data_IF_701990626505
#
_entry.id   IF_701990626505
#
_cell.length_a   1.000
_cell.length_b   1.000
_cell.length_c   1.000
_cell.angle_alpha   90.00
_cell.angle_beta   90.00
_cell.angle_gamma   90.00
#
_symmetry.space_group_name_H-M   'P 1'
#
loop_
_entity.id
_entity.type
_entity.pdbx_description
1 polymer ?
#
# COMPACT_ATOMS: atom_id res chain seq x y z
N UNK A 1 -52.62 4.56 45.85
CA UNK A 1 -52.43 3.69 45.00
C UNK A 1 -53.42 3.72 43.43
N UNK A 2 -51.88 3.66 42.81
CA UNK A 2 -51.12 3.53 42.14
C UNK A 2 -50.26 4.79 41.52
N UNK A 3 -49.23 4.91 41.83
CA UNK A 3 -48.22 5.46 40.81
C UNK A 3 -47.30 4.74 40.52
N UNK A 4 -47.53 4.40 39.01
CA UNK A 4 -46.22 3.85 38.40
C UNK A 4 -46.23 3.75 36.72
N UNK A 5 -47.15 5.24 36.82
CA UNK A 5 -47.37 5.01 34.80
C UNK A 5 -45.57 6.06 34.86
N UNK A 6 -44.99 5.16 33.10
CA UNK A 6 -44.17 6.27 32.95
C UNK A 6 -42.82 6.20 33.44
N UNK A 7 -41.85 5.04 33.34
CA UNK A 7 -40.94 4.86 33.67
C UNK A 7 -39.42 4.34 33.14
N UNK A 8 -40.35 3.11 32.18
CA UNK A 8 -39.95 2.02 31.53
C UNK A 8 -39.40 2.28 29.88
N UNK A 9 -39.38 3.14 29.21
CA UNK A 9 -39.80 3.74 27.84
C UNK A 9 -38.06 4.52 27.80
N UNK A 10 -37.12 4.23 28.63
CA UNK A 10 -35.85 4.99 28.21
C UNK A 10 -34.29 4.11 28.16
N UNK A 11 -34.71 2.79 28.07
CA UNK A 11 -34.14 1.62 28.11
C UNK A 11 -33.97 0.82 26.83
N UNK A 12 -33.56 1.61 26.07
CA UNK A 12 -33.14 0.88 24.90
C UNK A 12 -32.33 1.15 23.24
N UNK A 13 -31.84 2.08 23.97
CA UNK A 13 -30.79 2.69 22.61
C UNK A 13 -29.59 3.32 23.15
N UNK A 14 -28.88 2.33 23.82
CA UNK A 14 -27.66 2.01 23.98
C UNK A 14 -26.88 1.36 22.43
N UNK A 15 -27.27 2.59 21.12
CA UNK A 15 -27.05 1.54 20.00
C UNK A 15 -24.97 1.50 20.11
N UNK A 16 -24.73 0.27 19.97
CA UNK A 16 -22.95 0.03 19.88
C UNK A 16 -23.00 0.90 18.53
N UNK A 17 -22.12 2.18 19.51
CA UNK A 17 -21.09 2.79 18.14
C UNK A 17 -19.67 1.85 17.92
N UNK A 18 -20.42 1.05 16.81
CA UNK A 18 -19.12 0.32 16.06
C UNK A 18 -17.89 1.13 15.60
N UNK A 19 -17.09 1.23 16.44
CA UNK A 19 -15.90 2.27 16.34
C UNK A 19 -15.85 1.26 14.41
N UNK A 20 -15.66 2.97 13.82
CA UNK A 20 -15.11 2.35 12.39
C UNK A 20 -13.84 2.85 12.45
N UNK A 21 -13.60 1.31 11.40
CA UNK A 21 -12.28 1.17 11.41
C UNK A 21 -11.47 1.42 9.31
N UNK A 22 -10.48 1.77 9.36
CA UNK A 22 -9.74 1.54 8.20
C UNK A 22 -9.30 0.27 7.71
N UNK A 23 -9.92 -0.41 6.98
CA UNK A 23 -9.40 -1.62 6.31
C UNK A 23 -8.27 -1.52 4.81
N UNK A 24 -7.00 -1.99 4.55
CA UNK A 24 -6.48 -1.78 3.73
C UNK A 24 -6.59 -3.07 3.01
N UNK A 25 -6.95 -3.43 1.83
CA UNK A 25 -6.64 -4.53 0.97
C UNK A 25 -5.96 -4.13 -0.41
N UNK A 26 -5.20 -5.03 -0.64
CA UNK A 26 -4.49 -5.10 -1.41
C UNK A 26 -3.70 -6.70 -2.32
N UNK A 27 -4.80 -6.52 -3.99
CA UNK A 27 -4.40 -7.80 -4.65
C UNK A 27 -2.93 -8.29 -4.69
N UNK A 28 -2.18 -7.40 -5.55
CA UNK A 28 -1.29 -8.22 -5.38
C UNK A 28 0.19 -7.38 -5.19
N UNK A 29 0.67 -8.05 -3.94
CA UNK A 29 1.78 -7.51 -3.48
C UNK A 29 3.68 -7.73 -4.14
N UNK A 30 3.50 -8.37 -5.09
CA UNK A 30 4.62 -9.13 -5.62
C UNK A 30 4.08 -8.69 -7.13
N UNK A 31 5.06 -7.86 -7.79
CA UNK A 31 5.30 -7.80 -9.69
C UNK A 31 7.06 -8.20 -9.91
N UNK A 32 6.55 -8.94 -10.89
CA UNK A 32 7.84 -9.72 -11.37
C UNK A 32 8.20 -8.87 -13.24
N UNK A 33 8.96 -7.81 -12.97
CA UNK A 33 9.50 -7.29 -14.77
C UNK A 33 10.24 -8.85 -15.15
N UNK A 34 10.35 -9.67 -14.69
CA UNK A 34 11.05 -10.38 -15.94
C UNK A 34 12.50 -9.72 -16.11
N UNK A 35 12.79 -9.61 -17.60
CA UNK A 35 14.15 -9.18 -18.07
C UNK A 35 13.59 -7.97 -18.62
N UNK A 36 14.80 -6.98 -17.71
CA UNK A 36 14.84 -5.54 -17.92
C UNK A 36 16.12 -5.02 -18.71
N UNK A 37 16.29 -4.40 -19.72
CA UNK A 37 17.53 -3.92 -20.13
C UNK A 37 17.98 -2.72 -19.34
N UNK A 38 19.29 -2.95 -18.54
CA UNK A 38 19.36 -1.66 -18.66
C UNK A 38 19.38 -0.49 -19.12
N UNK A 39 19.70 0.05 -20.56
CA UNK A 39 19.55 1.12 -21.20
C UNK A 39 17.98 1.57 -21.56
N UNK A 40 17.03 0.93 -20.96
CA UNK A 40 15.62 1.23 -21.02
C UNK A 40 15.29 2.14 -19.78
N UNK A 41 16.12 2.01 -18.74
CA UNK A 41 16.03 3.19 -17.41
C UNK A 41 15.41 2.21 -16.69
N UNK A 42 14.80 3.32 -15.44
CA UNK A 42 13.90 3.02 -14.65
C UNK A 42 12.60 2.11 -15.12
N UNK A 43 12.36 1.28 -14.34
CA UNK A 43 11.47 -0.01 -14.06
C UNK A 43 10.67 0.19 -13.38
N UNK A 44 9.14 0.58 -13.90
CA UNK A 44 8.04 1.05 -12.57
C UNK A 44 7.09 0.04 -12.81
N UNK A 45 6.29 0.18 -11.26
CA UNK A 45 4.88 -0.79 -10.99
C UNK A 45 4.34 -0.06 -9.85
N UNK A 46 2.97 0.12 -10.34
CA UNK A 46 2.11 0.56 -9.47
C UNK A 46 1.15 -0.50 -8.67
N UNK A 47 1.21 -0.35 -7.33
CA UNK A 47 0.26 -1.27 -6.79
C UNK A 47 -1.02 -0.69 -6.36
N UNK A 48 -2.25 -1.24 -6.26
CA UNK A 48 -3.68 -0.47 -5.63
C UNK A 48 -4.30 -1.21 -4.20
N UNK A 49 -4.31 0.03 -3.80
CA UNK A 49 -4.49 -0.06 -2.09
C UNK A 49 -6.38 0.04 -2.39
N UNK A 50 -6.98 -0.43 -2.05
CA UNK A 50 -8.55 -0.14 -1.75
C UNK A 50 -8.76 -0.58 -0.06
N UNK A 51 -9.17 0.81 -0.12
CA UNK A 51 -10.00 0.71 1.83
C UNK A 51 -11.30 0.01 1.27
N UNK A 52 -11.64 -1.03 1.70
CA UNK A 52 -12.24 -2.03 2.27
C UNK A 52 -13.09 -1.65 3.84
N UNK A 53 -12.76 -0.57 4.81
CA UNK A 53 -13.06 0.11 6.03
C UNK A 53 -14.05 0.78 5.94
N UNK A 54 -14.88 1.24 6.93
CA UNK A 54 -15.80 2.39 7.02
C UNK A 54 -14.96 3.62 7.76
N UNK A 55 -13.72 3.80 7.79
CA UNK A 55 -13.36 5.19 7.97
C UNK A 55 -12.03 5.45 7.00
N UNK A 56 -11.51 6.75 6.92
CA UNK A 56 -10.39 6.97 6.16
C UNK A 56 -9.27 6.33 6.20
N UNK A 57 -8.55 5.73 5.18
CA UNK A 57 -7.41 4.75 5.00
C UNK A 57 -6.23 6.16 4.84
N UNK A 58 -5.30 6.21 5.54
CA UNK A 58 -4.13 7.39 5.25
C UNK A 58 -2.88 6.18 5.50
N UNK A 59 -2.06 6.62 4.11
CA UNK A 59 -1.23 6.33 4.17
C UNK A 59 0.47 7.05 4.88
N UNK A 60 0.44 6.46 5.94
CA UNK A 60 1.48 7.24 6.61
C UNK A 60 2.96 7.47 6.47
N UNK A 61 3.24 6.60 5.93
CA UNK A 61 4.91 6.27 5.38
C UNK A 61 4.81 4.95 4.24
N UNK A 62 5.96 5.11 3.49
CA UNK A 62 6.42 4.24 1.86
C UNK A 62 8.18 3.86 2.39
N UNK A 63 8.70 2.97 2.89
CA UNK A 63 9.93 2.81 2.48
C UNK A 63 10.65 1.83 1.58
N UNK A 64 11.72 2.17 1.22
CA UNK A 64 12.12 1.26 0.10
C UNK A 64 13.60 0.56 1.18
N UNK A 65 13.52 -0.69 0.43
CA UNK A 65 14.70 -1.42 0.95
C UNK A 65 16.15 -0.76 0.38
N UNK A 66 16.37 -0.09 -0.71
CA UNK A 66 17.31 0.30 -1.28
C UNK A 66 17.17 1.55 -1.52
N UNK A 67 18.34 2.67 -2.01
CA UNK A 67 18.30 4.09 -2.38
C UNK A 67 17.87 3.55 -3.97
N UNK A 68 18.39 2.39 -4.55
CA UNK A 68 18.02 2.03 -5.83
C UNK A 68 15.92 2.04 -6.31
N UNK A 69 15.39 2.10 -5.02
CA UNK A 69 13.53 2.51 -5.39
C UNK A 69 13.43 3.30 -4.82
N UNK A 70 12.41 4.03 -5.94
CA UNK A 70 12.04 5.29 -4.97
C UNK A 70 10.70 4.91 -5.11
N UNK A 71 9.48 5.35 -4.22
CA UNK A 71 8.34 4.98 -3.74
C UNK A 71 7.83 6.43 -4.10
N UNK A 72 6.80 5.88 -4.59
CA UNK A 72 5.56 7.15 -4.56
C UNK A 72 4.08 6.96 -4.71
N UNK A 73 3.25 8.09 -3.82
CA UNK A 73 1.90 6.98 -3.47
C UNK A 73 1.03 7.85 -3.06
N UNK A 74 0.04 7.73 -3.12
CA UNK A 74 -1.73 8.60 -2.49
C UNK A 74 -1.11 9.37 -0.99
N UNK A 75 -1.54 10.50 -0.94
CA UNK A 75 -1.29 11.35 0.16
C UNK A 75 -2.50 11.80 0.70
N UNK A 76 -3.56 11.54 -0.01
CA UNK A 76 -4.51 12.41 0.51
C UNK A 76 -4.91 10.69 1.03
N UNK A 77 -6.47 11.07 1.85
CA UNK A 77 -6.59 10.25 2.42
C UNK A 77 -8.00 8.96 1.71
N UNK A 78 -7.81 7.65 1.55
CA UNK A 78 -8.43 7.20 1.10
C UNK A 78 -9.31 6.49 1.63
N UNK A 79 -11.04 7.45 1.18
CA UNK A 79 -12.27 6.81 1.49
C UNK A 79 -13.04 5.79 1.35
N UNK A 80 -13.70 5.22 1.94
CA UNK A 80 -14.30 3.74 2.19
C UNK A 80 -14.65 3.41 0.61
N UNK A 81 -14.45 2.23 0.71
CA UNK A 81 -15.23 1.84 -0.92
C UNK A 81 -13.71 2.37 -2.13
N UNK A 82 -12.81 3.41 -1.80
CA UNK A 82 -12.48 3.91 -2.79
C UNK A 82 -10.98 3.24 -2.72
N UNK A 83 -9.74 3.55 -3.66
CA UNK A 83 -8.41 3.38 -3.97
C UNK A 83 -7.49 4.09 -3.97
N UNK A 84 -6.24 3.92 -3.83
CA UNK A 84 -5.04 4.76 -3.84
C UNK A 84 -4.19 3.78 -3.93
N UNK A 85 -2.81 4.42 -4.50
CA UNK A 85 -1.82 3.92 -5.19
C UNK A 85 -0.53 3.90 -4.38
N UNK A 86 0.23 3.48 -4.36
CA UNK A 86 1.47 2.53 -3.69
C UNK A 86 2.51 2.78 -5.45
N UNK A 87 3.69 3.53 -6.07
CA UNK A 87 4.35 3.14 -7.22
C UNK A 87 6.11 2.80 -6.48
N UNK A 88 6.35 1.63 -6.85
CA UNK A 88 7.72 1.75 -6.90
C UNK A 88 8.35 1.98 -7.72
N UNK A 89 9.46 2.40 -7.91
CA UNK A 89 9.92 3.06 -9.48
C UNK A 89 11.58 2.30 -9.26
N UNK A 90 12.19 1.31 -9.84
CA UNK A 90 13.91 0.43 -9.81
C UNK A 90 14.33 1.45 -10.69
N UNK A 91 15.74 1.87 -10.44
CA UNK A 91 16.77 2.03 -11.32
C UNK A 91 17.45 1.03 -11.31
N UNK A 92 17.86 0.70 -13.09
CA UNK A 92 18.97 -0.81 -12.80
C UNK A 92 20.12 -0.42 -12.98
N UNK A 93 20.14 1.36 -13.19
CA UNK A 93 21.78 1.65 -13.81
C UNK A 93 23.03 0.85 -13.16
N UNK A 94 24.20 0.44 -13.62
CA UNK A 94 24.76 0.07 -13.20
C UNK A 94 24.83 -1.21 -12.19
N UNK A 95 23.70 -1.89 -12.74
CA UNK A 95 23.25 -3.21 -11.40
C UNK A 95 22.70 -4.40 -12.59
N UNK A 96 23.67 -4.92 -13.26
CA UNK A 96 22.93 -6.35 -13.92
C UNK A 96 22.96 -7.08 -12.82
N UNK A 97 21.93 -8.38 -13.62
CA UNK A 97 21.98 -9.38 -12.77
C UNK A 97 20.28 -9.59 -12.03
N UNK A 98 20.30 -10.44 -11.72
CA UNK A 98 18.90 -11.19 -10.78
C UNK A 98 19.03 -9.60 -9.97
N UNK A 99 17.28 -8.82 -9.22
CA UNK A 99 17.39 -8.48 -8.11
C UNK A 99 15.68 -8.75 -7.31
N UNK A 100 15.88 -8.82 -5.89
CA UNK A 100 15.02 -9.09 -5.49
C UNK A 100 14.70 -7.40 -4.76
N UNK A 101 13.75 -6.84 -4.59
CA UNK A 101 13.87 -5.40 -3.76
C UNK A 101 12.39 -5.43 -3.00
N UNK A 102 12.31 -4.76 -2.14
CA UNK A 102 10.83 -4.52 -1.11
C UNK A 102 10.66 -2.77 -0.65
N UNK A 103 9.18 -2.89 -0.55
CA UNK A 103 8.62 -1.54 -0.31
C UNK A 103 7.95 -2.15 0.87
N UNK A 104 7.77 -1.09 1.66
CA UNK A 104 7.22 -1.22 3.15
C UNK A 104 6.35 -0.22 3.44
N UNK A 105 5.18 -0.34 3.44
CA UNK A 105 3.74 0.23 3.41
C UNK A 105 3.23 0.35 5.05
N UNK A 106 3.58 1.41 5.45
CA UNK A 106 2.30 1.89 6.80
C UNK A 106 1.25 2.67 6.93
N UNK A 107 0.55 2.25 7.02
CA UNK A 107 -1.04 2.59 7.60
C UNK A 107 -1.52 3.15 8.71
N UNK A 108 -2.87 3.38 8.84
CA UNK A 108 -3.51 3.44 10.08
C UNK A 108 -3.85 2.68 10.38
N UNK A 109 -4.42 1.39 9.34
CA UNK A 109 -5.50 -0.03 9.61
C UNK A 109 -4.71 -0.78 10.35
N UNK A 110 -3.26 -1.04 10.64
CA UNK A 110 -2.15 -1.97 11.13
C UNK A 110 -1.12 -1.57 11.49
N UNK A 111 -0.90 -1.99 12.76
CA UNK A 111 0.57 -1.27 13.37
C UNK A 111 1.75 -2.14 12.25
N UNK A 112 1.36 -3.17 11.67
CA UNK A 112 2.75 -4.09 11.21
C UNK A 112 2.49 -3.05 9.40
N UNK A 113 3.05 -3.13 9.34
CA UNK A 113 3.71 -2.77 7.37
C UNK A 113 3.37 -4.28 6.44
N UNK A 114 2.37 -3.75 5.44
CA UNK A 114 2.48 -4.38 4.27
C UNK A 114 3.39 -4.31 3.43
N UNK A 115 4.23 -5.24 2.98
CA UNK A 115 5.51 -5.12 2.31
C UNK A 115 4.70 -5.70 0.53
N UNK A 116 5.43 -4.74 0.29
CA UNK A 116 5.29 -4.71 -2.04
C UNK A 116 6.30 -5.37 -1.97
N UNK A 117 6.93 -6.20 -2.93
CA UNK A 117 7.96 -6.58 -3.83
C UNK A 117 8.04 -6.99 -5.00
N UNK A 118 9.57 -6.54 -5.80
CA UNK A 118 9.69 -6.29 -6.88
C UNK A 118 10.45 -7.00 -7.13
N UNK A 119 10.82 -7.58 -7.93
CA UNK A 119 11.70 -8.61 -8.96
C UNK A 119 12.06 -8.34 -9.92
N UNK A 120 13.00 -9.47 -10.61
CA UNK A 120 13.31 -9.60 -11.91
C UNK A 120 15.16 -9.85 -12.32
N UNK A 121 15.25 -9.69 -13.13
CA UNK A 121 16.64 -9.52 -13.77
C UNK A 121 17.19 -8.37 -14.61
N UNK A 122 18.31 -7.48 -14.38
CA UNK A 122 18.82 -6.93 -15.39
C UNK A 122 19.87 -7.19 -16.43
N UNK A 123 19.47 -7.31 -17.60
CA UNK A 123 20.31 -7.24 -18.73
C UNK A 123 21.07 -5.94 -19.11
N UNK A 124 22.80 -6.03 -18.88
CA UNK A 124 23.35 -5.34 -18.81
C UNK A 124 23.57 -5.11 -20.52
N UNK A 125 23.81 -3.24 -20.51
CA UNK A 125 24.06 -2.58 -21.80
C UNK A 125 24.92 -3.35 -22.58
N UNK A 126 24.57 -3.15 -23.95
CA UNK A 126 25.89 -4.18 -24.81
C UNK A 126 27.17 -3.24 -24.66
N UNK A 127 28.56 -3.93 -24.10
CA UNK A 127 29.80 -3.63 -24.29
C UNK A 127 30.09 -2.52 -25.84
N UNK A 128 30.10 -1.29 -25.26
CA UNK A 128 30.66 -0.43 -26.60
C UNK A 128 31.93 -0.76 -27.18
N UNK A 129 32.09 -1.47 -27.97
CA UNK A 129 33.53 -2.07 -28.81
C UNK A 129 34.10 -0.76 -29.56
N UNK A 130 35.27 0.15 -28.50
CA UNK A 130 35.88 1.13 -29.60
C UNK A 130 36.84 0.27 -30.57
#
# INVERSE_FOLDING_TARGET
MKKFSILLALVAFAGMLAAQQPVVSIEKTTHDFGKIKEQNGTASVTFTLTNKGDAPLVINRVHASCGCTTPTWTKEPILPGKTGTVTAAYNPQNRPGSFVKTVSVFTNASTNATVLTIKGEVIPKPAVSN
#
